data_IF_437154693470
#
_entry.id   IF_437154693470
#
_cell.length_a   1.000
_cell.length_b   1.000
_cell.length_c   1.000
_cell.angle_alpha   90.00
_cell.angle_beta   90.00
_cell.angle_gamma   90.00
#
_symmetry.space_group_name_H-M   'P 1'
#
loop_
_entity.id
_entity.type
_entity.pdbx_description
1 polymer ?
#
# COMPACT_ATOMS: atom_id res chain seq x y z
N UNK A 1 7.63 -21.77 -27.19
CA UNK A 1 7.18 -20.23 -27.26
C UNK A 1 5.73 -19.70 -26.42
N UNK A 2 5.50 -19.76 -25.47
CA UNK A 2 4.79 -19.63 -24.57
C UNK A 2 4.69 -19.85 -23.29
N UNK A 3 6.11 -18.47 -22.63
CA UNK A 3 6.02 -18.42 -21.17
C UNK A 3 6.49 -17.08 -20.88
N UNK A 4 6.66 -15.72 -21.84
CA UNK A 4 7.34 -14.60 -21.47
C UNK A 4 6.02 -13.35 -20.89
N UNK A 5 4.95 -13.95 -21.51
CA UNK A 5 3.93 -13.45 -21.37
C UNK A 5 2.67 -13.58 -19.93
N UNK A 6 3.06 -14.31 -19.47
CA UNK A 6 2.32 -15.06 -18.25
C UNK A 6 3.32 -14.32 -17.01
N UNK A 7 4.81 -14.10 -17.14
CA UNK A 7 5.59 -13.74 -16.05
C UNK A 7 5.04 -12.78 -15.16
N UNK A 8 4.70 -11.59 -16.76
CA UNK A 8 3.95 -10.09 -15.80
C UNK A 8 2.85 -10.11 -15.20
N UNK A 9 2.29 -11.03 -15.40
CA UNK A 9 0.82 -10.90 -15.18
C UNK A 9 0.45 -10.56 -13.45
N UNK A 10 1.26 -11.72 -12.78
CA UNK A 10 1.26 -11.34 -11.47
C UNK A 10 1.95 -10.67 -10.73
N UNK A 11 2.37 -9.24 -11.23
CA UNK A 11 3.05 -8.09 -11.18
C UNK A 11 1.95 -6.72 -11.08
N UNK A 12 1.18 -7.35 -12.37
CA UNK A 12 -0.06 -6.65 -12.72
C UNK A 12 -1.46 -6.73 -11.78
N UNK A 13 -1.75 -7.57 -11.67
CA UNK A 13 -2.86 -8.38 -10.66
C UNK A 13 -2.22 -7.87 -9.40
N UNK A 14 -1.16 -7.99 -8.86
CA UNK A 14 -0.94 -7.08 -7.94
C UNK A 14 -0.77 -5.09 -7.35
N UNK A 15 -0.37 -4.83 -8.19
CA UNK A 15 -0.33 -3.51 -8.52
C UNK A 15 -1.84 -2.76 -8.76
N UNK A 16 -2.90 -3.43 -9.11
CA UNK A 16 -3.93 -3.30 -9.47
C UNK A 16 -4.28 -3.28 -7.75
N UNK A 17 -4.62 -4.78 -7.37
CA UNK A 17 -5.06 -4.63 -6.03
C UNK A 17 -4.64 -3.88 -4.84
N UNK A 18 -3.11 -3.63 -4.95
CA UNK A 18 -2.66 -2.52 -4.16
C UNK A 18 -3.24 -1.36 -3.95
N UNK A 19 -3.73 -0.80 -5.69
CA UNK A 19 -3.99 0.81 -6.32
C UNK A 19 -5.31 0.88 -5.32
N UNK A 20 -6.13 -0.42 -5.19
CA UNK A 20 -7.36 -0.44 -5.09
C UNK A 20 -7.81 -0.33 -3.55
N UNK A 21 -6.52 -1.03 -2.95
CA UNK A 21 -6.43 -1.09 -1.39
C UNK A 21 -5.95 0.50 -0.69
N UNK A 22 -5.39 1.29 -1.48
CA UNK A 22 -4.33 2.30 -1.31
C UNK A 22 -5.55 3.47 -0.85
N UNK A 23 -6.47 3.62 -1.68
CA UNK A 23 -7.20 4.26 -1.60
C UNK A 23 -8.48 4.47 -0.34
N UNK A 24 -9.11 2.97 -0.10
CA UNK A 24 -9.64 2.91 1.14
C UNK A 24 -8.88 2.82 2.83
N UNK A 25 -7.54 2.65 2.28
CA UNK A 25 -7.08 2.68 3.53
C UNK A 25 -6.79 3.98 3.92
N UNK A 26 -5.93 4.77 3.09
CA UNK A 26 -5.82 6.31 3.26
C UNK A 26 -7.10 7.27 3.63
N UNK A 27 -8.27 6.64 3.62
CA UNK A 27 -9.67 7.51 3.61
C UNK A 27 -9.27 7.29 5.17
N UNK A 28 -9.68 5.80 5.58
CA UNK A 28 -9.94 5.43 6.88
C UNK A 28 -8.43 6.30 7.61
N UNK A 29 -7.47 6.14 7.24
CA UNK A 29 -6.88 6.92 7.95
C UNK A 29 -6.67 8.41 8.29
N UNK A 30 -7.04 9.10 7.18
CA UNK A 30 -7.06 10.11 7.61
C UNK A 30 -8.39 10.84 8.43
N UNK A 31 -9.68 9.45 8.47
CA UNK A 31 -10.74 9.88 9.48
C UNK A 31 -10.54 9.37 10.84
N UNK A 32 -9.11 8.58 10.76
CA UNK A 32 -8.32 8.08 12.51
C UNK A 32 -7.81 9.47 12.90
N UNK A 33 -7.18 10.11 11.79
CA UNK A 33 -5.86 11.24 12.31
C UNK A 33 -7.62 12.31 12.67
N UNK A 34 -8.36 12.25 11.96
CA UNK A 34 -9.40 13.26 12.31
C UNK A 34 -9.85 12.93 13.77
N UNK A 35 -10.36 11.75 14.17
CA UNK A 35 -10.68 11.74 14.88
C UNK A 35 -9.49 11.63 16.52
N UNK A 36 -8.12 11.34 16.05
CA UNK A 36 -7.16 11.99 17.52
C UNK A 36 -7.32 13.34 17.48
N UNK A 37 -7.81 14.72 16.73
CA UNK A 37 -7.96 15.83 16.83
C UNK A 37 -9.08 15.97 17.67
N UNK A 38 -10.49 15.15 17.31
CA UNK A 38 -11.67 15.50 18.57
C UNK A 38 -11.60 15.25 19.87
N UNK A 39 -10.39 13.89 20.21
CA UNK A 39 -10.26 12.94 21.55
C UNK A 39 -9.47 13.93 22.02
N UNK A 40 -9.74 14.43 23.32
CA UNK A 40 -8.86 14.53 24.81
C UNK A 40 -7.87 13.96 24.78
N UNK A 41 -6.45 14.36 25.27
CA UNK A 41 -5.32 13.89 25.32
C UNK A 41 -5.30 12.69 26.42
N UNK A 42 -6.07 13.31 27.52
CA UNK A 42 -6.48 12.46 28.74
C UNK A 42 -7.64 11.33 28.45
N UNK A 43 -8.18 11.15 27.26
CA UNK A 43 -8.89 9.97 27.48
C UNK A 43 -8.41 9.00 27.04
N UNK A 44 -9.09 7.75 27.60
CA UNK A 44 -8.25 6.81 28.16
C UNK A 44 -7.88 5.42 26.60
N UNK A 45 -8.86 6.08 25.49
CA UNK A 45 -8.77 5.95 24.15
C UNK A 45 -7.90 6.39 22.93
N UNK A 46 -7.20 7.68 24.00
CA UNK A 46 -6.74 8.71 22.98
C UNK A 46 -5.17 7.44 22.73
N UNK A 47 -4.38 6.79 23.52
CA UNK A 47 -2.88 6.00 23.23
C UNK A 47 -3.40 4.91 22.09
N UNK A 48 -4.70 4.38 22.40
CA UNK A 48 -5.10 3.59 21.53
C UNK A 48 -5.74 3.69 19.87
N UNK A 49 -5.95 4.92 19.79
CA UNK A 49 -6.24 5.45 18.46
C UNK A 49 -5.03 5.87 17.83
N UNK A 50 -4.03 6.46 18.64
CA UNK A 50 -2.43 7.29 18.06
C UNK A 50 -1.66 5.75 17.62
N UNK A 51 -1.94 4.24 18.55
CA UNK A 51 -1.15 3.62 18.01
C UNK A 51 -1.84 2.92 16.94
N UNK A 52 -2.99 3.12 16.80
CA UNK A 52 -3.91 2.78 15.65
C UNK A 52 -3.61 3.99 14.18
N UNK A 53 -3.45 4.94 13.91
CA UNK A 53 -2.97 5.99 13.66
C UNK A 53 -1.81 5.45 12.53
N UNK A 54 -0.64 5.67 13.43
CA UNK A 54 0.86 5.16 13.60
C UNK A 54 1.14 3.88 12.69
N UNK A 55 0.05 2.59 13.04
CA UNK A 55 -0.27 1.46 12.54
C UNK A 55 -0.65 1.89 10.45
N UNK A 56 -1.88 2.31 10.50
CA UNK A 56 -2.23 3.17 9.27
C UNK A 56 -1.02 3.31 8.64
N UNK A 57 -0.68 4.22 9.35
CA UNK A 57 0.33 4.85 8.25
C UNK A 57 1.48 4.09 7.62
N UNK A 58 2.18 3.13 8.76
CA UNK A 58 3.03 1.96 8.24
C UNK A 58 2.44 0.71 6.69
N UNK A 59 1.08 0.71 6.50
CA UNK A 59 0.39 -0.23 6.03
C UNK A 59 0.25 0.83 5.20
N UNK A 60 0.27 1.94 4.77
CA UNK A 60 0.17 2.70 3.48
C UNK A 60 1.57 2.75 3.01
N UNK A 61 2.71 2.84 3.48
CA UNK A 61 4.23 3.14 3.26
C UNK A 61 4.38 1.37 2.56
N UNK A 62 3.54 0.19 3.56
CA UNK A 62 4.40 -0.94 2.71
C UNK A 62 2.97 -1.03 1.49
N UNK A 63 2.22 -0.48 1.30
CA UNK A 63 1.60 -0.83 -0.05
C UNK A 63 2.03 -0.18 -1.03
N UNK A 64 2.90 0.95 -0.23
CA UNK A 64 3.56 2.24 -1.77
C UNK A 64 4.67 1.17 -1.90
N UNK A 65 5.43 0.64 -1.40
CA UNK A 65 6.66 -0.04 -1.53
C UNK A 65 6.10 -1.66 -2.34
N UNK A 66 5.16 -2.02 -2.13
CA UNK A 66 4.64 -3.56 -2.66
C UNK A 66 4.88 -2.93 -4.19
N UNK A 67 3.76 -2.25 -4.26
CA UNK A 67 3.51 -1.42 -5.59
C UNK A 67 4.69 -0.83 -6.55
N UNK A 68 5.82 0.04 -5.88
CA UNK A 68 6.91 0.24 -6.13
C UNK A 68 7.68 -1.25 -7.23
N UNK A 69 7.78 -1.83 -5.82
CA UNK A 69 8.25 -3.46 -6.37
C UNK A 69 7.95 -3.92 -7.41
N UNK A 70 6.67 -4.44 -7.42
CA UNK A 70 5.63 -4.83 -8.34
C UNK A 70 5.99 -3.94 -10.07
N UNK A 71 5.77 -2.57 -9.92
CA UNK A 71 6.25 -2.07 -11.25
C UNK A 71 7.59 -2.22 -11.75
N UNK A 72 8.39 -2.07 -10.85
CA UNK A 72 9.90 -2.49 -11.53
C UNK A 72 10.37 -3.30 -11.88
N UNK A 73 9.73 -4.58 -11.21
CA UNK A 73 9.89 -6.35 -11.44
C UNK A 73 9.18 -6.13 -12.96
N UNK A 74 8.13 -5.74 -12.93
CA UNK A 74 7.25 -5.97 -14.56
C UNK A 74 7.54 -4.92 -15.69
N UNK A 75 8.42 -4.10 -15.25
CA UNK A 75 9.66 -3.51 -16.47
C UNK A 75 11.03 -4.25 -16.85
N UNK A 76 11.11 -5.05 -15.59
CA UNK A 76 12.49 -5.53 -15.81
C UNK A 76 11.95 -6.76 -16.98
N UNK A 77 11.19 -7.34 -16.56
CA UNK A 77 10.74 -8.97 -17.04
C UNK A 77 10.10 -8.15 -19.00
N UNK A 78 9.55 -6.82 -18.90
CA UNK A 78 9.59 -6.59 -20.27
C UNK A 78 10.67 -6.27 -21.11
N UNK A 79 11.52 -5.89 -20.42
CA UNK A 79 12.96 -5.65 -21.47
C UNK A 79 13.75 -6.98 -22.06
N UNK A 80 13.87 -7.11 -23.44
CA UNK A 80 14.44 -8.71 -23.45
C UNK A 80 15.78 -8.46 -23.34
N UNK A 81 16.59 -9.54 -22.65
CA UNK A 81 17.46 -9.75 -22.60
C UNK A 81 18.98 -9.52 -23.77
N UNK A 82 18.84 -8.14 -23.76
CA UNK A 82 20.52 -8.07 -24.84
C UNK A 82 21.69 -8.72 -24.78
N UNK A 83 22.11 -10.11 -24.58
CA UNK A 83 22.74 -10.89 -24.97
C UNK A 83 23.35 -10.60 -26.21
#
# INVERSE_FOLDING_TARGET
MITDLESGKPFQDIRHSLHDLAQPLAAVTGLVDLLLLEVDETHPWFQEIMTISQQLEKVLDIVGEIRRIAREASEELMMPSTH
#
